data_IF_455484317745
#
_entry.id   IF_455484317745
#
_cell.length_a   1.000
_cell.length_b   1.000
_cell.length_c   1.000
_cell.angle_alpha   90.00
_cell.angle_beta   90.00
_cell.angle_gamma   90.00
#
_symmetry.space_group_name_H-M   'P 1'
#
loop_
_entity.id
_entity.type
_entity.pdbx_description
1 polymer ?
#
# COMPACT_ATOMS: atom_id res chain seq x y z
N UNK A 1 -22.87 -1.49 -1.32
CA UNK A 1 -21.78 -2.56 -1.98
C UNK A 1 -21.49 -1.80 -2.69
N UNK A 2 -20.20 -2.56 -3.48
CA UNK A 2 -19.26 -1.69 -4.92
C UNK A 2 -20.65 -1.84 -5.69
N UNK A 3 -21.25 -2.91 -5.87
CA UNK A 3 -22.56 -3.04 -7.41
C UNK A 3 -23.55 -2.06 -6.78
N UNK A 4 -24.14 -1.60 -6.17
CA UNK A 4 -24.79 -0.27 -5.85
C UNK A 4 -24.32 0.69 -5.93
N UNK A 5 -22.39 0.94 -6.05
CA UNK A 5 -22.50 2.02 -6.12
C UNK A 5 -22.30 2.71 -6.94
N UNK A 6 -21.98 4.45 -7.24
CA UNK A 6 -21.68 5.05 -8.46
C UNK A 6 -20.72 4.40 -9.28
N UNK A 7 -19.50 3.46 -9.06
CA UNK A 7 -18.79 2.60 -10.07
C UNK A 7 -19.25 1.56 -9.73
N UNK A 8 -20.18 0.78 -9.63
CA UNK A 8 -20.57 -0.51 -9.53
C UNK A 8 -20.40 -1.24 -10.91
N UNK A 9 -20.60 -0.01 -12.15
CA UNK A 9 -20.74 -0.35 -13.78
C UNK A 9 -20.07 -0.73 -14.42
N UNK A 10 -18.69 -0.24 -13.57
CA UNK A 10 -17.26 -0.61 -14.45
C UNK A 10 -16.26 -1.21 -14.24
N UNK A 11 -16.94 -2.56 -13.33
CA UNK A 11 -16.94 -4.24 -13.32
C UNK A 11 -17.59 -4.90 -14.05
N UNK A 12 -17.12 -6.04 -14.45
CA UNK A 12 -17.80 -6.68 -15.64
C UNK A 12 -19.32 -7.81 -14.45
N UNK A 13 -20.04 -7.91 -14.26
CA UNK A 13 -20.93 -8.88 -13.53
C UNK A 13 -20.58 -9.74 -13.21
N UNK A 14 -19.76 -10.70 -14.10
CA UNK A 14 -19.06 -11.57 -14.00
C UNK A 14 -17.77 -11.75 -13.12
N UNK A 15 -17.36 -10.62 -12.61
CA UNK A 15 -16.25 -11.00 -12.08
C UNK A 15 -16.58 -10.41 -10.72
N UNK A 16 -18.11 -10.46 -10.24
CA UNK A 16 -18.18 -9.78 -8.94
C UNK A 16 -18.55 -11.36 -8.22
N UNK A 17 -17.20 -11.76 -7.34
CA UNK A 17 -17.88 -13.13 -6.42
C UNK A 17 -18.01 -12.75 -4.72
N UNK A 18 -18.93 -13.52 -4.09
CA UNK A 18 -19.41 -12.67 -3.17
C UNK A 18 -19.48 -14.41 -2.34
N UNK A 19 -19.27 -14.61 -1.08
CA UNK A 19 -19.93 -15.28 0.11
C UNK A 19 -21.20 -14.74 0.52
N UNK A 20 -22.10 -15.85 1.08
CA UNK A 20 -23.20 -15.54 2.38
C UNK A 20 -22.78 -14.93 3.46
N UNK A 21 -21.46 -15.55 3.91
CA UNK A 21 -21.25 -14.97 5.33
C UNK A 21 -19.73 -14.39 5.24
N UNK A 22 -19.33 -13.53 6.40
CA UNK A 22 -18.12 -12.81 6.20
C UNK A 22 -17.43 -13.44 7.32
N UNK A 23 -15.99 -13.00 6.94
CA UNK A 23 -15.18 -13.41 7.69
C UNK A 23 -14.86 -13.18 9.24
N UNK A 24 -15.70 -12.42 10.14
CA UNK A 24 -16.24 -12.17 11.51
C UNK A 24 -15.47 -11.34 11.92
N UNK A 25 -14.40 -10.47 11.13
CA UNK A 25 -12.92 -9.97 11.52
C UNK A 25 -11.99 -10.99 12.06
N UNK A 26 -11.82 -12.26 11.67
CA UNK A 26 -10.95 -12.94 11.83
C UNK A 26 -10.03 -13.75 11.05
N UNK A 27 -8.53 -13.36 10.51
CA UNK A 27 -7.80 -14.04 9.70
C UNK A 27 -7.92 -15.34 9.41
N UNK A 28 -8.19 -15.96 10.40
CA UNK A 28 -8.23 -17.80 10.11
C UNK A 28 -9.54 -18.23 9.64
N UNK A 29 -10.70 -17.08 10.02
CA UNK A 29 -11.76 -17.83 9.74
C UNK A 29 -11.83 -17.22 7.38
N UNK A 30 -11.16 -16.16 7.54
CA UNK A 30 -10.84 -15.82 6.21
C UNK A 30 -9.86 -16.63 5.50
N UNK A 31 -8.94 -17.07 6.35
CA UNK A 31 -7.81 -18.25 5.44
C UNK A 31 -8.40 -19.69 5.27
N UNK A 32 -8.75 -19.99 6.19
CA UNK A 32 -9.27 -21.77 6.29
C UNK A 32 -10.54 -22.10 6.03
N UNK A 33 -11.62 -21.27 6.19
CA UNK A 33 -12.80 -21.59 6.13
C UNK A 33 -13.44 -20.71 4.79
N UNK A 34 -14.25 -19.69 5.39
CA UNK A 34 -14.97 -18.57 4.08
C UNK A 34 -14.12 -18.25 3.11
N UNK A 35 -12.50 -17.67 3.14
CA UNK A 35 -12.06 -17.58 1.98
C UNK A 35 -11.64 -19.03 1.02
N UNK A 36 -11.75 -20.27 2.16
CA UNK A 36 -11.39 -21.16 1.60
C UNK A 36 -12.44 -22.15 0.60
N UNK A 37 -13.33 -21.42 0.86
CA UNK A 37 -14.80 -22.41 0.36
C UNK A 37 -14.99 -20.97 -1.07
N UNK A 38 -14.57 -19.99 -1.12
CA UNK A 38 -14.17 -18.95 -1.93
C UNK A 38 -13.86 -18.82 -3.06
N UNK A 39 -12.34 -19.01 -2.73
CA UNK A 39 -10.89 -19.05 -3.73
C UNK A 39 -11.04 -19.83 -4.55
N UNK A 40 -11.12 -21.05 -5.20
CA UNK A 40 -11.39 -21.45 -6.40
C UNK A 40 -12.43 -20.74 -6.99
N UNK A 41 -13.29 -19.98 -7.15
CA UNK A 41 -14.64 -19.17 -7.63
C UNK A 41 -13.70 -17.88 -8.17
N UNK A 42 -12.72 -17.34 -7.38
CA UNK A 42 -12.04 -15.83 -7.43
C UNK A 42 -11.27 -16.47 -8.39
N UNK A 43 -10.18 -17.35 -8.33
CA UNK A 43 -9.03 -18.10 -9.15
C UNK A 43 -9.80 -18.46 -10.35
N UNK A 44 -10.88 -18.75 -10.65
CA UNK A 44 -11.50 -19.13 -11.94
C UNK A 44 -11.61 -17.80 -12.69
N UNK A 45 -11.70 -16.55 -12.29
CA UNK A 45 -12.37 -15.54 -12.21
C UNK A 45 -10.86 -14.71 -12.64
N UNK A 46 -9.94 -14.91 -12.24
CA UNK A 46 -8.34 -14.21 -12.30
C UNK A 46 -8.12 -14.68 -13.15
N UNK A 47 -8.26 -15.87 -13.51
CA UNK A 47 -7.48 -16.64 -14.60
C UNK A 47 -8.07 -16.70 -16.19
N UNK A 48 -9.38 -16.50 -16.01
CA UNK A 48 -10.41 -16.25 -17.33
C UNK A 48 -9.96 -14.39 -18.07
N UNK A 49 -9.78 -13.49 -16.64
CA UNK A 49 -8.80 -12.37 -16.77
C UNK A 49 -7.82 -12.47 -17.49
N UNK A 50 -6.66 -13.49 -16.41
CA UNK A 50 -5.10 -13.09 -17.29
C UNK A 50 -5.02 -13.85 -18.15
N UNK A 51 -5.95 -15.29 -18.96
CA UNK A 51 -5.57 -15.40 -20.36
C UNK A 51 -6.77 -14.77 -21.13
N UNK A 52 -7.18 -13.46 -21.31
CA UNK A 52 -7.59 -12.20 -21.59
C UNK A 52 -6.45 -11.43 -22.26
N UNK A 53 -5.68 -11.36 -21.51
CA UNK A 53 -4.31 -10.87 -21.26
C UNK A 53 -3.48 -10.51 -22.82
N UNK A 54 -3.19 -9.86 -23.53
CA UNK A 54 -2.50 -10.11 -25.00
C UNK A 54 -0.89 -10.00 -24.02
N UNK A 55 -0.22 -9.55 -22.86
CA UNK A 55 0.87 -9.23 -22.25
C UNK A 55 0.32 -9.22 -20.28
N UNK A 56 0.07 -10.12 -19.87
CA UNK A 56 0.23 -10.24 -18.02
C UNK A 56 1.31 -9.46 -17.31
N UNK A 57 1.49 -8.38 -16.95
CA UNK A 57 2.78 -7.73 -16.49
C UNK A 57 2.78 -8.63 -14.65
N UNK A 58 1.26 -8.48 -14.21
CA UNK A 58 1.42 -8.80 -12.87
C UNK A 58 0.04 -9.06 -11.67
N UNK A 59 0.16 -8.60 -10.79
CA UNK A 59 -1.38 -8.86 -10.54
C UNK A 59 -0.88 -7.57 -9.08
N UNK A 60 -2.51 -7.03 -8.81
CA UNK A 60 -2.43 -5.79 -8.07
C UNK A 60 -4.07 -6.07 -6.42
N UNK A 61 -3.02 -6.54 -5.73
CA UNK A 61 -4.28 -6.74 -4.56
C UNK A 61 -4.28 -5.21 -3.86
N UNK A 62 -6.02 -4.43 -3.66
CA UNK A 62 -6.04 -3.88 -2.46
C UNK A 62 -7.12 -4.54 -1.31
N UNK A 63 -6.21 -4.42 -0.26
CA UNK A 63 -6.57 -4.84 1.14
C UNK A 63 -6.21 -4.34 2.49
N UNK A 64 -7.15 -4.86 3.46
CA UNK A 64 -6.87 -4.64 4.87
C UNK A 64 -6.25 -5.41 5.46
N UNK A 65 -5.31 -5.05 6.58
CA UNK A 65 -4.37 -5.94 6.62
C UNK A 65 -6.02 -6.03 8.69
N UNK A 66 -6.45 -5.15 8.69
CA UNK A 66 -7.26 -5.33 9.84
C UNK A 66 -8.18 -5.91 10.05
N UNK A 67 -9.01 -6.27 8.81
CA UNK A 67 -10.08 -7.29 9.12
C UNK A 67 -9.92 -8.51 8.47
N UNK A 68 -11.04 -9.31 8.81
CA UNK A 68 -10.50 -10.95 8.31
C UNK A 68 -10.86 -11.21 6.85
N UNK A 69 -11.72 -10.46 6.27
CA UNK A 69 -11.69 -11.16 4.68
C UNK A 69 -10.11 -10.32 4.20
N UNK A 70 -10.27 -9.21 4.24
CA UNK A 70 -8.70 -8.58 3.83
C UNK A 70 -7.44 -9.29 3.88
N UNK A 71 -7.56 -9.60 5.06
CA UNK A 71 -6.19 -9.76 5.98
C UNK A 71 -6.17 -11.74 5.30
N UNK A 72 -7.26 -12.45 6.10
CA UNK A 72 -7.08 -13.87 5.79
C UNK A 72 -7.49 -14.17 4.20
N UNK A 73 -8.65 -13.92 3.84
CA UNK A 73 -8.67 -14.16 2.04
C UNK A 73 -8.05 -13.64 0.99
N UNK A 74 -7.60 -12.34 1.51
CA UNK A 74 -6.63 -11.54 0.64
C UNK A 74 -4.93 -12.16 0.25
N UNK A 75 -4.38 -12.79 1.95
CA UNK A 75 -3.08 -13.24 1.59
C UNK A 75 -3.17 -14.71 1.34
N UNK A 76 -4.35 -15.52 1.58
CA UNK A 76 -4.69 -16.68 0.81
C UNK A 76 -4.66 -16.50 -0.48
N UNK A 77 -5.60 -15.60 -1.24
CA UNK A 77 -5.54 -15.33 -2.57
C UNK A 77 -4.31 -15.10 -3.11
N UNK A 78 -3.36 -13.80 -2.37
CA UNK A 78 -2.05 -13.27 -2.91
C UNK A 78 -1.13 -15.02 -2.92
N UNK A 79 -0.87 -15.90 -1.90
CA UNK A 79 -0.46 -17.34 -2.18
C UNK A 79 -0.90 -18.06 -3.50
N UNK A 80 -2.40 -18.04 -3.38
CA UNK A 80 -2.62 -19.14 -4.18
C UNK A 80 -2.34 -18.49 -5.65
N UNK A 81 -2.33 -17.00 -6.29
CA UNK A 81 -1.50 -16.16 -6.94
C UNK A 81 -0.14 -16.56 -7.50
N UNK A 82 0.53 -16.64 -6.53
CA UNK A 82 1.81 -16.88 -6.49
C UNK A 82 1.81 -18.29 -6.94
N UNK A 83 1.50 -18.89 -6.33
CA UNK A 83 1.43 -20.48 -6.52
C UNK A 83 1.30 -20.66 -8.46
N UNK A 84 0.40 -20.10 -8.71
CA UNK A 84 -0.21 -20.69 -10.51
C UNK A 84 0.67 -19.45 -11.14
N UNK A 85 1.41 -18.36 -11.09
CA UNK A 85 1.84 -17.32 -12.21
C UNK A 85 2.93 -16.91 -11.16
N UNK A 86 4.11 -17.79 -10.64
CA UNK A 86 5.21 -17.62 -9.86
C UNK A 86 6.35 -15.97 -10.27
N UNK A 87 6.26 -16.35 -11.31
CA UNK A 87 6.59 -15.37 -12.51
C UNK A 87 6.21 -14.23 -13.03
N UNK A 88 4.91 -13.86 -12.26
CA UNK A 88 4.55 -12.42 -12.55
C UNK A 88 4.59 -11.90 -10.93
N UNK A 89 4.67 -10.36 -11.60
CA UNK A 89 4.79 -8.81 -10.27
C UNK A 89 3.62 -9.51 -9.67
N UNK A 90 3.33 -9.64 -8.12
CA UNK A 90 2.43 -9.57 -7.02
C UNK A 90 2.94 -8.59 -6.08
N UNK A 91 1.79 -7.64 -6.29
CA UNK A 91 1.72 -5.70 -5.41
C UNK A 91 0.72 -5.75 -4.87
N UNK A 92 1.15 -5.09 -4.05
CA UNK A 92 -0.18 -5.26 -3.08
C UNK A 92 -0.22 -3.43 -2.43
N UNK A 93 -1.53 -2.98 -2.87
CA UNK A 93 -1.50 -1.96 -2.00
C UNK A 93 -2.76 -2.36 -0.53
N UNK A 94 -1.73 -2.15 0.27
CA UNK A 94 -2.15 -2.91 2.50
C UNK A 94 -2.35 -1.74 3.26
N UNK A 95 -3.43 -1.64 3.38
CA UNK A 95 -3.90 -0.81 4.27
C UNK A 95 -4.01 -1.32 5.28
N UNK A 96 -2.88 -0.50 6.20
CA UNK A 96 -2.30 -1.49 7.98
C UNK A 96 -3.36 -1.00 8.89
N UNK A 97 -3.92 -1.41 9.88
CA UNK A 97 -4.40 -0.82 10.71
C UNK A 97 -3.94 0.41 11.95
N UNK A 98 -5.24 0.74 12.58
CA UNK A 98 -4.92 1.52 13.86
C UNK A 98 -5.90 1.50 14.91
N UNK A 99 -5.52 1.33 16.06
CA UNK A 99 -6.34 1.11 17.00
C UNK A 99 -6.88 2.82 17.58
N UNK A 100 -6.60 3.95 16.94
CA UNK A 100 -7.43 4.85 17.22
C UNK A 100 -8.12 5.49 15.87
N UNK A 101 -8.56 4.58 15.18
CA UNK A 101 -8.75 4.35 14.11
C UNK A 101 -10.09 3.45 13.53
N UNK A 102 -9.52 2.40 13.94
CA UNK A 102 -10.86 1.01 13.85
C UNK A 102 -10.98 0.28 15.88
N UNK A 103 -12.33 -0.30 15.71
CA UNK A 103 -12.77 -0.96 16.79
C UNK A 103 -12.70 -2.34 16.97
N UNK A 104 -11.90 -2.86 15.85
CA UNK A 104 -11.70 -4.22 16.04
C UNK A 104 -10.81 -4.80 16.88
N UNK A 105 -10.98 -5.52 18.10
CA UNK A 105 -9.79 -6.04 18.92
C UNK A 105 -8.81 -6.54 18.51
N UNK A 106 -9.09 -7.77 17.72
CA UNK A 106 -7.71 -8.54 16.78
C UNK A 106 -6.87 -8.13 16.02
N UNK A 107 -7.04 -6.69 15.54
CA UNK A 107 -6.49 -6.32 14.42
C UNK A 107 -4.73 -6.68 14.22
N UNK A 108 -4.39 -6.71 15.66
CA UNK A 108 -2.77 -6.99 15.96
C UNK A 108 -2.51 -8.22 15.77
N UNK A 109 -3.52 -9.18 15.40
CA UNK A 109 -3.18 -10.20 15.13
C UNK A 109 -3.48 -10.81 13.39
N UNK A 110 -4.43 -10.22 13.12
CA UNK A 110 -4.62 -10.47 11.82
C UNK A 110 -3.50 -9.06 10.93
N UNK A 111 -3.44 -8.49 11.20
CA UNK A 111 -1.82 -7.75 10.30
C UNK A 111 -0.88 -8.33 10.89
N UNK A 112 -0.25 -8.69 12.24
CA UNK A 112 0.71 -10.10 11.96
C UNK A 112 0.66 -11.14 11.11
N UNK A 113 -0.32 -11.72 10.83
CA UNK A 113 -0.42 -12.83 9.92
C UNK A 113 -0.31 -12.33 8.85
N UNK A 114 -0.91 -11.25 8.49
CA UNK A 114 -1.03 -10.91 6.90
C UNK A 114 0.33 -11.12 6.22
N UNK A 115 1.08 -10.27 7.13
CA UNK A 115 2.69 -9.45 7.20
C UNK A 115 3.40 -10.88 6.97
N UNK A 116 3.41 -11.79 7.64
CA UNK A 116 4.04 -12.78 7.15
C UNK A 116 3.98 -13.79 5.89
N UNK A 117 2.84 -13.43 5.37
CA UNK A 117 2.49 -14.02 4.03
C UNK A 117 2.50 -12.78 2.89
N UNK A 118 2.43 -11.33 3.57
CA UNK A 118 3.14 -10.16 2.07
C UNK A 118 4.75 -10.17 2.21
N UNK A 119 5.45 -10.82 2.94
CA UNK A 119 6.78 -11.10 3.58
C UNK A 119 7.35 -12.01 2.12
N UNK A 120 6.80 -13.13 2.19
CA UNK A 120 7.12 -14.07 1.23
C UNK A 120 6.43 -14.36 -0.12
N UNK A 121 5.08 -13.51 -0.40
CA UNK A 121 4.44 -14.18 -1.38
C UNK A 121 4.06 -12.69 -2.42
N UNK A 122 4.53 -11.42 -1.78
CA UNK A 122 4.85 -10.18 -2.89
C UNK A 122 5.86 -9.69 -3.02
N UNK A 123 5.97 -8.92 -4.55
CA UNK A 123 6.99 -7.86 -4.82
C UNK A 123 7.22 -6.56 -4.50
N UNK A 124 5.69 -6.81 -4.37
CA UNK A 124 6.42 -4.92 -3.87
C UNK A 124 4.37 -4.36 -3.13
N UNK A 125 5.18 -4.20 -1.85
CA UNK A 125 3.63 -4.27 -0.68
C UNK A 125 3.57 -2.30 -0.41
N UNK A 126 2.54 -1.58 -0.81
CA UNK A 126 2.47 0.00 -0.16
C UNK A 126 1.81 0.09 0.70
N UNK A 127 2.45 0.11 1.90
CA UNK A 127 1.76 0.80 3.26
C UNK A 127 1.44 1.70 3.37
N UNK A 128 -0.23 1.37 3.74
CA UNK A 128 -0.74 2.72 3.71
C UNK A 128 -1.91 2.15 5.25
N UNK A 129 -0.98 3.19 6.25
CA UNK A 129 -1.46 3.38 7.64
C UNK A 129 -2.76 4.01 7.97
N UNK A 130 -3.80 3.85 8.36
CA UNK A 130 -5.10 4.74 8.49
C UNK A 130 -4.81 5.78 9.14
N UNK A 131 -3.54 5.08 10.54
CA UNK A 131 -3.33 6.22 11.49
C UNK A 131 -2.69 7.60 10.98
N UNK A 132 -1.76 7.39 9.86
CA UNK A 132 -0.92 8.68 8.82
C UNK A 132 -1.97 9.16 8.13
N UNK A 133 -2.96 8.30 7.43
CA UNK A 133 -3.97 8.95 6.79
C UNK A 133 -5.22 10.03 7.62
N UNK A 134 -5.63 9.39 8.51
CA UNK A 134 -6.20 10.38 9.62
C UNK A 134 -5.15 11.72 10.02
N UNK A 135 -3.93 11.73 10.66
CA UNK A 135 -3.68 12.34 10.40
C UNK A 135 -3.45 13.74 9.33
N UNK A 136 -2.87 13.27 7.83
CA UNK A 136 -3.14 13.98 7.24
C UNK A 136 -4.24 14.65 6.91
N UNK A 137 -5.45 14.10 6.77
CA UNK A 137 -6.89 14.39 6.50
C UNK A 137 -7.04 15.60 7.74
N UNK A 138 -6.61 14.97 8.90
CA UNK A 138 -6.83 16.22 10.18
C UNK A 138 -6.10 17.37 9.95
N UNK A 139 -4.92 17.06 10.43
CA UNK A 139 -3.75 18.21 10.52
C UNK A 139 -3.31 18.91 9.20
N UNK A 140 -3.23 18.40 7.84
CA UNK A 140 -3.09 18.66 6.56
C UNK A 140 -3.93 19.36 6.43
N UNK A 141 -5.11 18.80 5.70
CA UNK A 141 -6.13 19.05 5.16
C UNK A 141 -6.98 19.51 5.65
N UNK A 142 -6.91 19.75 7.08
CA UNK A 142 -7.78 20.97 7.89
C UNK A 142 -9.35 20.24 7.88
N UNK A 143 -9.44 18.93 7.68
CA UNK A 143 -10.88 18.44 8.04
C UNK A 143 -11.30 18.11 9.97
N UNK A 144 -11.97 18.39 10.11
CA UNK A 144 -12.46 18.49 11.57
C UNK A 144 -13.16 17.00 12.03
N UNK A 145 -13.37 16.27 11.02
CA UNK A 145 -13.88 14.67 11.59
C UNK A 145 -13.78 13.89 10.41
N UNK A 146 -12.82 13.27 10.13
CA UNK A 146 -12.25 12.88 9.13
C UNK A 146 -12.97 11.56 8.79
N UNK A 147 -13.53 11.27 8.20
CA UNK A 147 -14.33 9.92 7.57
C UNK A 147 -13.02 8.77 6.74
N UNK A 148 -13.88 7.52 6.73
CA UNK A 148 -13.37 6.31 5.73
C UNK A 148 -13.65 7.09 3.93
N UNK A 149 -14.57 7.86 3.88
CA UNK A 149 -14.32 8.46 2.02
C UNK A 149 -12.99 9.38 1.93
N UNK A 150 -12.63 10.08 3.42
CA UNK A 150 -11.75 11.10 2.66
C UNK A 150 -10.22 10.39 3.17
N UNK A 151 -10.38 9.19 3.82
CA UNK A 151 -8.97 8.46 3.60
C UNK A 151 -8.94 7.80 2.66
N UNK A 152 -9.85 7.15 1.67
CA UNK A 152 -10.04 6.48 0.99
C UNK A 152 -10.03 7.10 -0.43
N UNK A 153 -10.25 8.15 -0.24
CA UNK A 153 -9.99 9.21 -1.84
C UNK A 153 -8.39 9.72 -1.44
N UNK A 154 -7.75 9.71 -0.07
CA UNK A 154 -6.05 10.38 -0.56
C UNK A 154 -5.38 8.54 -0.85
N UNK A 155 -5.62 7.60 -0.63
CA UNK A 155 -5.93 6.59 -0.75
C UNK A 155 -5.70 6.22 -2.43
N UNK A 156 -7.07 5.99 -3.03
CA UNK A 156 -7.04 6.79 -4.67
C UNK A 156 -5.79 7.73 -5.32
N UNK A 157 -5.73 8.31 -4.88
CA UNK A 157 -5.18 9.59 -5.57
C UNK A 157 -3.38 8.49 -5.56
N UNK A 158 -3.08 8.38 -4.90
CA UNK A 158 -1.98 7.60 -4.49
C UNK A 158 -1.38 6.52 -5.10
N UNK A 159 -2.68 5.63 -5.34
CA UNK A 159 -2.72 4.46 -6.48
C UNK A 159 -2.89 4.95 -7.58
N UNK A 160 -3.43 5.60 -7.79
CA UNK A 160 -3.42 6.37 -9.37
C UNK A 160 -2.00 6.91 -9.72
N UNK A 161 -1.53 7.79 -8.42
CA UNK A 161 -0.34 7.67 -8.93
C UNK A 161 0.64 7.16 -9.46
N UNK A 162 0.72 5.92 -8.16
CA UNK A 162 1.74 4.58 -8.26
C UNK A 162 1.52 4.04 -9.61
N UNK A 163 -0.20 3.93 -10.12
CA UNK A 163 -0.30 3.05 -11.70
C UNK A 163 0.17 3.89 -12.60
N UNK A 164 0.28 5.21 -12.50
CA UNK A 164 0.45 6.33 -14.22
C UNK A 164 1.82 5.75 -15.22
N UNK A 165 2.08 4.95 -14.60
CA UNK A 165 3.62 4.00 -15.50
C UNK A 165 2.95 3.13 -16.53
N UNK A 166 1.65 2.62 -15.73
CA UNK A 166 1.06 1.75 -16.64
C UNK A 166 -0.18 1.80 -17.52
N UNK A 167 -0.90 3.16 -17.30
CA UNK A 167 -1.87 3.77 -17.42
C UNK A 167 -1.65 4.67 -18.93
N UNK A 168 -0.90 5.35 -18.77
CA UNK A 168 -0.06 6.27 -19.78
C UNK A 168 1.48 6.02 -20.61
N UNK A 169 1.50 6.47 -21.38
CA UNK A 169 2.85 6.13 -22.13
C UNK A 169 3.78 7.62 -21.51
N UNK A 170 4.77 7.36 -20.95
CA UNK A 170 5.53 8.61 -19.99
C UNK A 170 6.51 7.87 -20.65
N UNK A 171 7.97 8.93 -20.74
CA UNK A 171 8.68 9.68 -20.97
C UNK A 171 10.02 8.38 -20.11
N UNK A 172 9.60 7.58 -18.85
CA UNK A 172 9.88 6.64 -17.97
C UNK A 172 8.92 6.21 -18.16
N UNK A 173 9.11 5.05 -19.54
CA UNK A 173 7.86 3.45 -18.91
C UNK A 173 8.73 2.87 -17.64
N UNK A 174 8.10 2.45 -17.21
CA UNK A 174 8.42 1.56 -15.79
C UNK A 174 6.97 0.47 -16.10
N UNK A 175 7.18 -0.62 -16.43
CA UNK A 175 6.27 -1.72 -16.06
C UNK A 175 6.15 -1.84 -14.32
N UNK A 176 5.45 -2.81 -13.82
CA UNK A 176 5.89 -3.12 -12.45
C UNK A 176 7.14 -4.05 -12.16
N UNK A 177 7.65 -4.67 -12.96
CA UNK A 177 8.68 -5.47 -13.27
C UNK A 177 9.99 -4.55 -12.75
N UNK A 178 10.07 -3.50 -14.00
CA UNK A 178 11.28 -2.46 -13.38
C UNK A 178 11.16 -1.72 -12.27
N UNK A 179 9.99 -1.21 -11.89
CA UNK A 179 9.95 -0.95 -10.63
C UNK A 179 10.12 -1.17 -9.21
N UNK A 180 9.81 -2.67 -9.60
CA UNK A 180 10.54 -3.60 -8.59
C UNK A 180 11.97 -3.74 -8.72
N UNK A 181 12.75 -3.89 -9.67
CA UNK A 181 13.83 -4.05 -9.86
C UNK A 181 14.82 -2.78 -9.46
N UNK A 182 14.41 -1.93 -9.47
CA UNK A 182 14.99 -0.30 -9.06
C UNK A 182 14.71 0.04 -7.67
N UNK A 183 13.50 -0.38 -7.11
CA UNK A 183 12.99 -0.44 -5.82
C UNK A 183 13.54 -0.99 -4.75
N UNK A 184 13.86 -2.53 -4.99
CA UNK A 184 13.87 -3.52 -4.07
C UNK A 184 15.38 -4.01 -4.39
N UNK A 185 15.84 -3.59 -3.13
CA UNK A 185 17.75 -4.12 -3.71
C UNK A 185 17.64 -5.67 -2.93
N UNK A 186 16.90 -6.16 -2.33
CA UNK A 186 16.54 -7.46 -1.47
C UNK A 186 14.85 -7.79 -1.40
N UNK A 187 14.95 -9.28 -1.54
CA UNK A 187 13.47 -9.47 -2.09
C UNK A 187 12.45 -9.19 -0.74
N UNK A 188 13.09 -9.24 0.24
CA UNK A 188 12.48 -9.20 1.78
C UNK A 188 12.04 -7.66 2.47
N UNK A 189 12.80 -6.72 1.71
CA UNK A 189 12.98 -5.03 1.31
C UNK A 189 11.74 -4.58 0.45
N UNK A 190 10.50 -4.89 0.56
CA UNK A 190 9.70 -4.93 -0.72
C UNK A 190 8.23 -3.94 -0.09
N UNK A 191 8.68 -3.20 1.26
CA UNK A 191 7.74 -2.60 1.77
C UNK A 191 7.98 -1.10 1.54
N UNK A 192 6.99 -0.38 1.04
CA UNK A 192 7.25 0.77 0.70
C UNK A 192 5.89 1.97 1.43
N UNK A 193 6.61 2.98 1.79
CA UNK A 193 6.02 4.29 2.17
C UNK A 193 5.29 5.18 1.07
N UNK A 194 4.26 5.05 0.96
CA UNK A 194 4.04 5.63 -0.45
C UNK A 194 3.49 7.41 0.09
N UNK A 195 3.41 8.42 -0.80
CA UNK A 195 2.65 9.51 -0.60
C UNK A 195 2.65 10.47 -1.50
N UNK A 196 1.18 11.32 -1.34
CA UNK A 196 0.88 11.98 -2.67
C UNK A 196 1.14 13.86 -2.09
N UNK A 197 1.36 14.55 -3.31
CA UNK A 197 1.58 16.09 -3.28
C UNK A 197 0.71 16.13 -4.21
N UNK A 198 -0.30 17.72 -4.09
CA UNK A 198 -0.36 18.43 -3.10
C UNK A 198 -1.20 18.20 -2.01
N UNK A 199 -1.35 18.04 -0.82
CA UNK A 199 -1.79 17.97 0.09
C UNK A 199 -1.90 19.35 1.47
N UNK A 200 -3.31 19.60 0.13
CA UNK A 200 -3.64 21.41 0.69
C UNK A 200 -5.10 21.62 1.13
N UNK A 201 -5.32 22.08 2.46
CA UNK A 201 -6.55 22.36 2.73
C UNK A 201 -7.66 23.29 1.71
N UNK A 202 -8.97 22.96 1.61
CA UNK A 202 -9.62 23.75 0.72
C UNK A 202 -9.30 25.05 0.42
N UNK A 203 -10.16 25.56 1.75
CA UNK A 203 -9.34 26.92 2.13
C UNK A 203 -7.90 27.62 1.33
N UNK A 204 -6.97 26.88 1.76
CA UNK A 204 -5.42 27.65 1.22
C UNK A 204 -5.39 27.21 -0.47
N UNK A 205 -6.22 26.40 -1.21
CA UNK A 205 -5.88 26.16 -2.62
C UNK A 205 -6.05 27.09 -3.52
N UNK A 206 -6.57 28.24 -3.43
CA UNK A 206 -6.62 29.41 -3.91
C UNK A 206 -5.45 30.17 -4.28
N UNK A 207 -4.54 29.73 -2.77
CA UNK A 207 -3.67 30.73 -2.74
C UNK A 207 -2.31 30.40 -2.60
N UNK A 208 -2.22 29.23 -2.74
CA UNK A 208 -0.42 28.27 -3.34
C UNK A 208 -0.44 27.96 -5.00
N UNK A 209 0.58 28.39 -4.97
CA UNK A 209 1.10 28.04 -6.23
C UNK A 209 1.58 26.82 -6.59
N UNK A 210 1.12 25.86 -7.62
CA UNK A 210 1.34 24.77 -7.23
C UNK A 210 2.68 24.51 -8.32
N UNK A 211 4.04 24.66 -7.84
CA UNK A 211 5.18 24.37 -8.89
C UNK A 211 6.08 23.32 -8.09
N UNK A 212 7.02 22.22 -9.07
CA UNK A 212 7.45 21.02 -9.05
C UNK A 212 8.89 21.21 -7.55
N UNK A 213 9.18 22.38 -7.00
CA UNK A 213 10.07 22.66 -5.87
C UNK A 213 8.60 22.50 -4.98
N UNK A 214 7.55 23.26 -4.91
CA UNK A 214 6.99 22.50 -3.93
C UNK A 214 6.38 21.83 -3.78
N UNK A 215 6.31 21.06 -4.96
CA UNK A 215 5.81 19.71 -5.18
C UNK A 215 6.45 18.56 -4.43
N UNK A 216 7.39 18.60 -4.50
CA UNK A 216 9.37 18.22 -4.18
C UNK A 216 9.42 17.81 -2.51
N UNK A 217 9.39 19.36 -2.24
CA UNK A 217 9.05 19.72 -0.99
C UNK A 217 8.31 18.26 0.09
N UNK A 218 7.04 18.79 -0.51
CA UNK A 218 5.70 18.03 0.16
C UNK A 218 5.88 16.18 -0.06
N UNK A 219 6.68 16.06 -0.77
CA UNK A 219 6.50 14.16 -1.01
C UNK A 219 7.77 13.51 -0.15
N UNK A 220 8.91 14.81 0.28
CA UNK A 220 9.66 14.70 1.34
C UNK A 220 9.90 14.92 2.79
N UNK A 221 8.23 15.52 3.14
CA UNK A 221 7.95 15.62 4.29
C UNK A 221 7.55 14.49 4.81
N UNK A 222 7.34 14.13 6.22
CA UNK A 222 7.34 12.86 7.00
C UNK A 222 5.72 12.77 7.15
N UNK A 223 5.27 14.17 7.53
CA UNK A 223 3.58 14.52 7.55
C UNK A 223 3.01 14.22 6.67
N UNK A 224 3.20 13.87 5.21
CA UNK A 224 2.88 13.65 3.92
C UNK A 224 2.70 12.05 3.93
N UNK A 225 3.64 11.96 4.30
CA UNK A 225 4.10 9.70 3.89
C UNK A 225 2.80 8.81 4.45
N UNK A 226 1.84 8.16 4.07
CA UNK A 226 0.53 7.62 4.23
C UNK A 226 1.21 6.24 5.63
N UNK A 227 2.47 6.14 5.74
CA UNK A 227 3.45 5.54 6.85
C UNK A 227 3.06 5.93 8.09
N UNK A 228 2.89 5.81 9.22
CA UNK A 228 3.45 6.34 10.63
C UNK A 228 4.62 5.74 10.66
N UNK A 229 5.61 6.15 10.33
CA UNK A 229 6.45 6.24 10.34
C UNK A 229 7.41 7.32 10.21
N UNK A 230 8.81 7.61 10.85
CA UNK A 230 9.51 8.99 10.20
C UNK A 230 11.05 8.94 9.56
N UNK A 231 10.91 8.37 8.03
CA UNK A 231 12.13 8.31 7.25
C UNK A 231 13.22 9.01 7.92
N UNK A 232 13.21 10.02 9.05
CA UNK A 232 14.75 10.38 9.75
C UNK A 232 15.49 9.46 10.81
N UNK A 233 14.55 8.45 11.37
CA UNK A 233 14.77 6.75 12.22
C UNK A 233 15.37 5.94 11.25
N UNK A 234 15.48 6.21 9.85
CA UNK A 234 15.57 4.91 8.93
C UNK A 234 16.66 5.50 8.03
N UNK A 235 17.10 4.84 7.09
CA UNK A 235 17.47 5.14 5.68
C UNK A 235 17.03 4.80 4.48
N UNK A 236 16.61 5.61 3.65
CA UNK A 236 16.06 5.42 2.15
C UNK A 236 17.07 4.67 1.92
N UNK A 237 16.58 3.18 1.18
CA UNK A 237 17.17 2.16 0.77
C UNK A 237 17.06 3.08 -1.06
N UNK A 238 15.92 3.32 -1.45
CA UNK A 238 15.57 3.80 -3.02
C UNK A 238 14.18 4.29 -2.67
N UNK A 239 13.92 5.68 -3.80
CA UNK A 239 12.68 6.54 -3.44
C UNK A 239 12.64 6.23 -5.36
N UNK A 240 11.33 6.34 -5.20
CA UNK A 240 10.87 6.74 -6.85
C UNK A 240 9.93 7.97 -6.45
N UNK A 241 9.94 9.10 -7.35
CA UNK A 241 9.02 10.30 -7.49
C UNK A 241 8.34 10.38 -8.70
N UNK A 242 6.82 10.04 -8.81
CA UNK A 242 6.44 9.91 -10.36
C UNK A 242 5.27 11.44 -10.52
N UNK A 243 5.76 12.08 -11.31
CA UNK A 243 5.31 13.16 -11.32
C UNK A 243 4.26 13.38 -12.71
N UNK A 244 3.11 14.27 -12.50
CA UNK A 244 2.18 14.42 -13.23
C UNK A 244 1.62 15.70 -13.26
N UNK A 245 1.24 15.68 -15.19
CA UNK A 245 0.88 17.53 -15.41
C UNK A 245 2.66 17.81 -16.26
N UNK A 246 1.80 18.90 -17.57
CA UNK A 246 3.00 19.37 -17.77
C UNK A 246 4.34 20.32 -16.78
N UNK A 247 5.19 19.80 -16.78
CA UNK A 247 6.26 20.81 -16.17
C UNK A 247 7.47 20.24 -16.77
N UNK A 248 8.97 21.16 -16.41
CA UNK A 248 10.05 21.10 -16.82
C UNK A 248 10.78 19.52 -16.59
N UNK A 249 11.56 18.24 -17.18
CA UNK A 249 12.25 17.86 -17.09
C UNK A 249 13.43 17.77 -16.12
N UNK A 250 13.93 19.22 -16.27
CA UNK A 250 15.26 19.45 -16.15
C UNK A 250 14.54 20.38 -14.77
N UNK A 251 14.09 20.73 -14.69
CA UNK A 251 13.71 21.22 -13.36
C UNK A 251 13.14 20.19 -12.13
N UNK A 252 12.29 18.98 -12.38
CA UNK A 252 11.80 17.61 -11.96
C UNK A 252 13.84 17.41 -11.03
N UNK A 253 14.52 17.13 -12.07
CA UNK A 253 15.81 16.30 -11.96
C UNK A 253 16.69 16.89 -11.06
N UNK A 254 16.90 18.37 -10.84
CA UNK A 254 17.39 19.25 -10.54
C UNK A 254 17.04 19.29 -9.04
N UNK A 255 15.90 19.65 -8.69
CA UNK A 255 14.80 19.36 -7.65
C UNK A 255 15.05 18.42 -6.76
N UNK A 256 14.67 17.07 -7.28
CA UNK A 256 14.92 15.39 -6.97
C UNK A 256 16.23 15.68 -6.67
N UNK A 257 17.56 16.01 -7.41
CA UNK A 257 19.09 16.03 -7.22
C UNK A 257 19.19 17.52 -5.69
N UNK A 258 18.83 18.25 -5.65
CA UNK A 258 18.47 19.16 -4.65
C UNK A 258 18.22 18.49 -3.23
N UNK A 259 17.21 17.99 -3.55
CA UNK A 259 16.89 17.41 -2.30
C UNK A 259 17.27 15.93 -1.71
N UNK A 260 17.59 14.89 -2.32
CA UNK A 260 18.87 13.89 -2.66
C UNK A 260 20.16 14.22 -1.67
N UNK A 261 20.93 15.46 -2.32
CA UNK A 261 21.64 15.97 -1.28
C UNK A 261 22.09 16.71 -0.27
N UNK A 262 20.56 17.24 -0.19
CA UNK A 262 20.20 17.87 1.32
C UNK A 262 20.00 16.80 2.09
N UNK A 263 19.73 15.90 1.89
CA UNK A 263 19.08 14.44 2.98
C UNK A 263 20.25 13.76 2.64
N UNK A 264 21.30 13.61 1.89
CA UNK A 264 22.80 12.35 1.67
C UNK A 264 22.42 11.67 3.01
N UNK A 265 22.61 12.25 4.45
CA UNK A 265 22.98 10.83 5.58
C UNK A 265 21.45 10.55 5.66
N UNK A 266 20.52 10.44 5.20
CA UNK A 266 19.49 9.66 5.10
C UNK A 266 19.21 8.80 4.20
N UNK A 267 19.82 8.86 3.08
CA UNK A 267 20.38 7.55 1.84
C UNK A 267 21.55 6.50 2.12
N UNK A 268 20.95 5.31 1.95
CA UNK A 268 21.97 4.03 1.80
C UNK A 268 23.10 4.30 0.95
N UNK A 269 24.42 4.68 1.03
CA UNK A 269 25.82 4.78 0.49
C UNK A 269 26.00 3.71 -0.63
N UNK A 270 25.50 2.72 -0.50
CA UNK A 270 26.07 1.37 -0.91
C UNK A 270 24.72 0.78 -2.35
N UNK A 271 23.84 1.70 -2.42
CA UNK A 271 23.29 1.78 -3.39
C UNK A 271 23.36 2.98 -4.47
N UNK A 272 23.96 2.76 -5.65
CA UNK A 272 24.17 3.59 -6.40
C UNK A 272 22.87 4.18 -7.14
N UNK A 273 22.50 5.42 -7.37
CA UNK A 273 21.21 6.15 -8.26
C UNK A 273 20.42 5.94 -7.66
N UNK A 274 20.05 5.91 -6.47
CA UNK A 274 18.62 5.25 -5.73
C UNK A 274 17.71 6.02 -5.57
N UNK A 275 17.71 7.49 -6.61
CA UNK A 275 16.52 7.98 -6.46
C UNK A 275 15.69 7.95 -8.12
N UNK A 276 15.10 7.58 -8.42
CA UNK A 276 14.24 7.82 -9.41
C UNK A 276 13.00 8.39 -9.92
N UNK A 277 13.08 9.10 -11.22
CA UNK A 277 12.21 10.23 -11.72
C UNK A 277 11.26 9.93 -12.68
N UNK A 278 10.15 10.28 -12.69
CA UNK A 278 9.05 10.06 -14.05
C UNK A 278 8.08 10.75 -14.05
N UNK A 279 8.20 11.26 -15.00
CA UNK A 279 7.53 12.12 -15.50
C UNK A 279 5.94 12.03 -16.56
N UNK A 280 5.07 12.34 -16.33
CA UNK A 280 3.79 12.27 -17.35
C UNK A 280 2.88 13.37 -17.65
N UNK A 281 2.77 13.86 -18.52
CA UNK A 281 2.24 15.28 -18.83
C UNK A 281 0.37 15.17 -18.76
N UNK A 282 -0.06 14.04 -18.35
CA UNK A 282 -1.40 13.70 -17.65
C UNK A 282 -1.65 14.18 -16.26
N UNK A 283 -2.02 15.50 -16.21
CA UNK A 283 -2.72 15.56 -14.62
C UNK A 283 -3.53 14.49 -14.57
N UNK A 284 -3.63 14.55 -13.14
CA UNK A 284 -4.69 13.85 -12.43
C UNK A 284 -6.00 14.92 -12.45
N UNK A 285 -7.27 14.28 -12.20
CA UNK A 285 -8.93 14.73 -12.58
C UNK A 285 -8.42 15.78 -11.35
N UNK A 286 -9.18 16.79 -11.90
CA UNK A 286 -8.85 18.69 -10.92
C UNK A 286 -7.47 19.03 -10.27
N UNK A 287 -6.73 18.39 -10.79
CA UNK A 287 -5.74 18.75 -10.58
C UNK A 287 -4.81 19.30 -11.85
N UNK A 288 -3.97 20.66 -11.55
CA UNK A 288 -2.81 21.47 -13.04
C UNK A 288 -1.61 20.09 -12.79
N UNK A 289 -0.90 19.75 -12.22
CA UNK A 289 0.18 18.83 -11.47
C UNK A 289 -0.02 18.20 -10.53
N UNK A 290 0.90 17.04 -9.80
CA UNK A 290 0.56 16.14 -8.97
C UNK A 290 1.80 15.65 -8.69
N UNK A 291 2.30 15.14 -7.60
CA UNK A 291 3.57 14.34 -7.47
C UNK A 291 3.40 13.11 -6.57
N UNK A 292 4.19 11.78 -6.66
CA UNK A 292 3.32 10.65 -6.41
C UNK A 292 5.21 10.29 -5.61
N UNK A 293 5.19 10.01 -4.30
CA UNK A 293 5.99 9.59 -3.89
C UNK A 293 6.13 7.90 -3.29
N UNK A 294 7.32 7.45 -3.78
CA UNK A 294 7.31 5.94 -3.20
C UNK A 294 8.70 5.80 -2.39
N UNK A 295 8.65 5.77 -1.37
CA UNK A 295 10.24 5.79 -0.59
C UNK A 295 10.29 4.06 -0.21
N UNK A 296 11.31 3.42 0.03
CA UNK A 296 11.61 2.29 0.40
C UNK A 296 12.76 2.95 1.50
N UNK A 297 12.07 2.80 2.72
CA UNK A 297 13.30 3.14 4.18
C UNK A 297 13.05 2.17 5.34
N UNK A 298 14.23 1.82 5.51
CA UNK A 298 14.44 0.85 6.83
C UNK A 298 13.01 1.76 8.06
N UNK A 299 13.11 3.10 7.94
CA UNK A 299 11.84 3.69 8.72
C UNK A 299 10.46 2.93 9.18
N UNK A 300 10.10 1.99 7.93
CA UNK A 300 8.93 1.11 8.19
C UNK A 300 9.03 -0.01 9.01
N UNK A 301 10.11 -0.04 9.45
CA UNK A 301 10.46 -1.12 10.84
C UNK A 301 9.22 -0.73 11.99
N UNK A 302 9.18 0.60 12.01
CA UNK A 302 8.27 1.85 13.02
C UNK A 302 6.92 0.81 13.19
N UNK A 303 6.50 0.90 11.63
CA UNK A 303 5.15 0.51 11.37
C UNK A 303 5.28 -1.08 12.08
N UNK A 304 6.01 -2.20 11.76
CA UNK A 304 6.06 -3.26 12.38
C UNK A 304 6.16 -3.76 13.56
N UNK A 305 7.27 -2.35 13.70
CA UNK A 305 7.13 -2.80 15.81
C UNK A 305 6.20 -2.63 16.08
N UNK A 306 5.26 -1.46 15.55
CA UNK A 306 3.69 -0.94 16.54
C UNK A 306 2.95 -2.15 16.52
N UNK A 307 3.02 -2.80 15.24
CA UNK A 307 1.99 -4.00 15.35
C UNK A 307 2.72 -5.30 15.90
N UNK A 308 3.63 -5.34 16.02
CA UNK A 308 4.37 -6.40 17.01
C UNK A 308 4.26 -6.21 18.30
N UNK A 309 4.37 -5.25 18.94
CA UNK A 309 4.07 -4.54 20.47
C UNK A 309 2.83 -5.13 21.04
N UNK A 310 1.69 -4.91 19.96
CA UNK A 310 0.44 -4.59 20.35
C UNK A 310 0.22 -6.64 20.48
N UNK A 311 0.47 -7.13 19.15
CA UNK A 311 0.24 -8.56 18.90
C UNK A 311 1.01 -8.90 20.38
N UNK A 312 2.29 -9.06 20.55
CA UNK A 312 3.11 -9.50 21.81
C UNK A 312 2.03 -9.27 23.21
N UNK A 313 1.62 -8.50 23.26
CA UNK A 313 0.91 -7.77 24.54
C UNK A 313 -0.49 -8.55 24.59
N UNK A 314 -1.20 -9.16 23.42
CA UNK A 314 -2.45 -9.83 23.37
C UNK A 314 -2.16 -11.66 23.61
N UNK A 315 -0.87 -11.46 22.86
CA UNK A 315 -0.76 -13.24 22.82
C UNK A 315 -0.37 -13.72 23.55
N UNK A 316 0.78 -13.12 24.87
CA UNK A 316 1.33 -13.85 26.00
C UNK A 316 -0.36 -13.41 26.99
N UNK A 317 -1.42 -13.37 26.78
CA UNK A 317 -2.94 -13.30 27.43
C UNK A 317 -3.43 -13.97 26.77
N UNK A 318 -3.65 -14.42 25.95
CA UNK A 318 -3.76 -15.77 24.91
C UNK A 318 -5.51 -14.92 24.71
N UNK A 319 -5.39 -13.89 24.75
CA UNK A 319 -6.55 -12.87 24.11
C UNK A 319 -7.04 -13.58 23.06
N UNK A 320 -8.53 -13.61 22.81
CA UNK A 320 -9.01 -14.42 21.99
C UNK A 320 -8.06 -15.28 20.90
N UNK A 321 -7.24 -15.93 21.61
CA UNK A 321 -6.71 -16.74 20.73
C UNK A 321 -7.50 -18.36 19.87
N UNK A 322 -8.36 -18.49 21.02
CA UNK A 322 -9.38 -19.37 20.61
C UNK A 322 -10.34 -19.61 19.04
N UNK A 323 -10.49 -18.07 19.49
CA UNK A 323 -11.02 -17.67 17.98
C UNK A 323 -10.77 -18.05 16.22
N UNK A 324 -9.02 -18.45 16.58
CA UNK A 324 -8.14 -18.53 15.57
C UNK A 324 -7.97 -20.14 15.31
N UNK A 325 -8.08 -20.67 16.81
CA UNK A 325 -7.43 -22.07 16.83
C UNK A 325 -8.63 -22.59 17.01
N UNK A 326 -9.82 -22.10 16.75
CA UNK A 326 -11.04 -22.73 16.17
C UNK A 326 -11.27 -22.39 15.16
N UNK A 327 -10.91 -21.89 14.22
CA UNK A 327 -10.98 -22.12 12.97
C UNK A 327 -10.15 -23.17 12.12
N UNK A 328 -9.32 -24.01 13.00
CA UNK A 328 -8.23 -25.15 12.70
C UNK A 328 -6.32 -24.64 12.57
N UNK A 329 -6.45 -23.35 13.01
CA UNK A 329 -5.22 -22.60 12.86
C UNK A 329 -4.26 -23.06 14.53
N UNK A 330 -3.04 -23.55 13.89
CA UNK A 330 -2.34 -23.36 15.04
C UNK A 330 -1.84 -22.89 15.72
N UNK A 331 -1.14 -22.58 17.07
CA UNK A 331 -0.61 -21.62 18.00
C UNK A 331 0.70 -21.35 17.67
N UNK A 332 1.28 -22.46 16.31
CA UNK A 332 2.48 -22.40 16.12
C UNK A 332 2.61 -21.60 14.87
N UNK A 333 1.82 -20.86 14.19
CA UNK A 333 2.01 -19.70 13.25
C UNK A 333 2.30 -18.69 13.62
N UNK A 334 1.04 -18.19 14.88
CA UNK A 334 1.12 -17.17 15.45
C UNK A 334 2.69 -16.96 16.18
N UNK A 335 3.41 -17.48 16.53
CA UNK A 335 5.01 -17.33 16.83
C UNK A 335 5.64 -17.50 15.61
N UNK A 336 5.29 -18.21 14.46
CA UNK A 336 6.20 -17.89 13.36
C UNK A 336 5.91 -16.89 12.51
N UNK A 337 4.68 -15.95 12.52
CA UNK A 337 4.63 -14.99 11.90
C UNK A 337 5.28 -13.97 13.53
N UNK A 338 5.22 -13.87 14.43
CA UNK A 338 5.86 -12.92 15.01
C UNK A 338 6.93 -13.09 14.86
N UNK A 339 7.55 -13.97 14.39
CA UNK A 339 9.03 -13.62 14.40
C UNK A 339 9.77 -13.65 13.15
N UNK A 340 8.61 -13.77 12.28
CA UNK A 340 8.94 -12.92 10.62
C UNK A 340 8.86 -11.70 10.96
N UNK A 341 7.89 -10.89 11.39
CA UNK A 341 7.94 -9.24 11.37
C UNK A 341 8.95 -8.89 11.64
#
# INVERSE_FOLDING_TARGET
SVRSGPFGQIFRPDNFVFGQSGAGNNWAKGHYTEGAELVDSVLDVVRKEAESCDCLQGFQLTHSLGGGTGSGMGTLLISKIREEYPDRIMNTFSVVPSPKVSDTVVEPYNATLSVHQLVENTDETYCIDNEALYDICFRTLKLTTPTYGDLNHLVSATMSGVTTCLRFPGQLNADLRKLAVNMVPFPRLHFFMPGFAPLTSRGSQQYRALTVPELTQQMFDAKNMMAACDPRHGRYLTVAAIFRGRMSMKEVDEQMLNVQNKNSSYFVEWIPNNVKTAVCDIPPRGLKMSATFIGNSTAIQELFKRISEQFTAMFRRKAFLHWYTGEGMDEMEFTEAESNM
#
